data_IF_526471576766
#
_entry.id   IF_526471576766
#
_cell.length_a   1.000
_cell.length_b   1.000
_cell.length_c   1.000
_cell.angle_alpha   90.00
_cell.angle_beta   90.00
_cell.angle_gamma   90.00
#
_symmetry.space_group_name_H-M   'P 1'
#
loop_
_entity.id
_entity.type
_entity.pdbx_description
1 polymer ?
2 non-polymer ?
3 non-polymer ?
4 non-polymer ?
5 water ?
#
# COMPACT_ATOMS: atom_id res chain seq x y z
N UNK A 11 -25.34 8.77 21.96
CA UNK A 11 -24.08 9.44 21.71
C UNK A 11 -23.45 9.01 20.40
N UNK A 12 -23.46 9.93 19.43
CA UNK A 12 -22.98 9.59 18.08
C UNK A 12 -21.49 9.23 18.09
N UNK A 13 -20.71 9.90 18.94
CA UNK A 13 -19.31 9.54 19.07
C UNK A 13 -19.16 8.13 19.60
N UNK A 14 -19.98 7.76 20.59
CA UNK A 14 -19.92 6.42 21.17
C UNK A 14 -20.48 5.39 20.21
N UNK A 15 -21.43 5.78 19.35
CA UNK A 15 -21.98 4.84 18.39
C UNK A 15 -20.95 4.39 17.37
N UNK A 16 -20.14 5.33 16.88
CA UNK A 16 -19.07 4.97 15.95
C UNK A 16 -18.03 4.11 16.65
N UNK A 17 -17.72 4.43 17.92
CA UNK A 17 -16.73 3.65 18.65
C UNK A 17 -17.17 2.22 18.88
N UNK A 18 -18.47 2.01 19.15
CA UNK A 18 -18.98 0.64 19.25
C UNK A 18 -18.93 -0.06 17.90
N UNK A 19 -19.26 0.66 16.82
CA UNK A 19 -19.14 0.09 15.48
C UNK A 19 -17.69 -0.29 15.17
N UNK A 20 -16.76 0.65 15.40
CA UNK A 20 -15.35 0.35 15.18
C UNK A 20 -14.88 -0.80 16.07
N UNK A 21 -15.42 -0.88 17.29
CA UNK A 21 -15.06 -1.99 18.17
C UNK A 21 -15.46 -3.33 17.60
N UNK A 22 -16.70 -3.43 17.08
CA UNK A 22 -17.14 -4.67 16.47
C UNK A 22 -16.48 -4.92 15.11
N UNK A 23 -16.04 -3.86 14.43
CA UNK A 23 -15.27 -4.05 13.20
C UNK A 23 -13.96 -4.76 13.48
N UNK A 24 -13.22 -4.30 14.49
CA UNK A 24 -11.91 -4.89 14.79
C UNK A 24 -12.05 -6.27 15.43
N UNK A 25 -13.11 -6.49 16.21
CA UNK A 25 -13.31 -7.81 16.80
C UNK A 25 -13.63 -8.84 15.73
N UNK A 26 -14.54 -8.49 14.81
CA UNK A 26 -14.92 -9.42 13.75
C UNK A 26 -13.78 -9.66 12.78
N UNK A 27 -12.84 -8.72 12.68
CA UNK A 27 -11.74 -8.86 11.74
C UNK A 27 -10.85 -10.05 12.09
N UNK A 28 -10.72 -10.35 13.38
CA UNK A 28 -9.83 -11.41 13.86
C UNK A 28 -10.23 -12.75 13.24
N UNK A 29 -11.46 -13.26 13.43
CA UNK A 29 -11.81 -14.51 12.75
C UNK A 29 -11.81 -14.41 11.23
N UNK A 30 -12.19 -13.26 10.67
CA UNK A 30 -12.20 -13.12 9.21
C UNK A 30 -10.78 -13.27 8.66
N UNK A 31 -9.79 -12.71 9.35
CA UNK A 31 -8.42 -12.83 8.89
C UNK A 31 -7.91 -14.26 9.03
N UNK A 32 -8.11 -14.87 10.21
CA UNK A 32 -7.49 -16.16 10.48
C UNK A 32 -8.17 -17.29 9.72
N UNK A 33 -9.49 -17.26 9.60
CA UNK A 33 -10.21 -18.40 9.03
C UNK A 33 -10.51 -18.24 7.55
N UNK A 34 -10.30 -17.06 6.96
CA UNK A 34 -10.72 -16.86 5.58
C UNK A 34 -9.66 -16.17 4.73
N UNK A 35 -9.17 -15.00 5.18
CA UNK A 35 -8.27 -14.22 4.35
C UNK A 35 -6.92 -14.89 4.16
N UNK A 36 -6.46 -15.65 5.15
CA UNK A 36 -5.11 -16.22 5.14
C UNK A 36 -5.08 -17.64 4.61
N UNK A 37 -6.11 -18.07 3.87
CA UNK A 37 -6.11 -19.42 3.31
C UNK A 37 -4.99 -19.60 2.29
N UNK A 38 -4.61 -18.53 1.58
CA UNK A 38 -3.56 -18.65 0.60
C UNK A 38 -2.16 -18.54 1.18
N UNK A 39 -2.02 -17.86 2.32
CA UNK A 39 -0.71 -17.71 2.95
C UNK A 39 -0.40 -18.87 3.89
N UNK A 40 -1.39 -19.30 4.67
CA UNK A 40 -1.19 -20.34 5.67
C UNK A 40 -1.45 -21.72 5.09
N UNK A 41 -0.89 -22.77 5.71
CA UNK A 41 -0.97 -24.11 5.11
C UNK A 41 -2.35 -24.73 5.20
N UNK A 42 -2.65 -25.55 4.20
CA UNK A 42 -3.96 -26.19 4.08
C UNK A 42 -4.28 -27.05 5.29
N UNK A 43 -3.31 -27.84 5.75
CA UNK A 43 -3.57 -28.81 6.81
C UNK A 43 -3.90 -28.16 8.15
N UNK A 44 -3.56 -26.87 8.32
CA UNK A 44 -3.99 -26.15 9.52
C UNK A 44 -5.52 -26.05 9.58
N UNK A 45 -6.17 -26.02 8.43
CA UNK A 45 -7.60 -25.77 8.42
C UNK A 45 -8.38 -27.07 8.33
N UNK A 46 -9.43 -27.25 9.14
CA UNK A 46 -10.29 -28.43 8.98
C UNK A 46 -10.99 -28.41 7.63
N UNK A 47 -11.48 -29.60 7.24
CA UNK A 47 -12.10 -29.77 5.93
C UNK A 47 -13.36 -28.92 5.81
N UNK A 48 -14.10 -28.73 6.91
CA UNK A 48 -15.31 -27.93 6.85
C UNK A 48 -14.97 -26.46 6.61
N UNK A 49 -13.87 -25.98 7.18
CA UNK A 49 -13.45 -24.62 6.92
C UNK A 49 -12.88 -24.47 5.52
N UNK A 50 -12.20 -25.51 5.03
CA UNK A 50 -11.66 -25.44 3.67
C UNK A 50 -12.79 -25.47 2.63
N UNK A 51 -13.86 -26.21 2.90
CA UNK A 51 -15.00 -26.21 2.00
C UNK A 51 -15.75 -24.88 2.04
N UNK A 52 -15.81 -24.25 3.22
CA UNK A 52 -16.41 -22.92 3.31
C UNK A 52 -15.61 -21.90 2.51
N UNK A 53 -14.28 -21.97 2.60
CA UNK A 53 -13.44 -21.11 1.78
C UNK A 53 -13.69 -21.37 0.29
N UNK A 54 -13.90 -22.63 -0.09
CA UNK A 54 -14.20 -22.93 -1.48
C UNK A 54 -15.56 -22.37 -1.90
N UNK A 55 -16.53 -22.35 -0.98
CA UNK A 55 -17.81 -21.74 -1.30
C UNK A 55 -17.67 -20.25 -1.58
N UNK A 56 -16.85 -19.56 -0.78
CA UNK A 56 -16.63 -18.14 -1.04
C UNK A 56 -15.97 -17.92 -2.39
N UNK A 57 -14.91 -18.68 -2.68
CA UNK A 57 -14.15 -18.48 -3.92
C UNK A 57 -15.04 -18.69 -5.13
N UNK A 58 -15.92 -19.68 -5.09
CA UNK A 58 -16.74 -20.01 -6.26
C UNK A 58 -17.97 -19.11 -6.36
N UNK A 59 -18.62 -18.81 -5.24
CA UNK A 59 -19.79 -17.94 -5.27
C UNK A 59 -19.43 -16.52 -5.71
N UNK A 60 -18.34 -15.97 -5.18
CA UNK A 60 -17.96 -14.60 -5.45
C UNK A 60 -16.92 -14.48 -6.56
N UNK A 61 -16.46 -15.61 -7.12
CA UNK A 61 -15.52 -15.61 -8.23
C UNK A 61 -14.26 -14.81 -7.88
N UNK A 62 -13.74 -15.03 -6.67
CA UNK A 62 -12.55 -14.32 -6.20
C UNK A 62 -11.29 -14.94 -6.79
N UNK A 63 -10.51 -14.20 -7.57
CA UNK A 63 -9.35 -14.80 -8.25
C UNK A 63 -8.04 -14.64 -7.49
N UNK A 64 -8.05 -13.90 -6.39
CA UNK A 64 -6.82 -13.52 -5.70
C UNK A 64 -6.62 -14.24 -4.38
N UNK A 65 -7.67 -14.54 -3.62
CA UNK A 65 -7.49 -14.93 -2.23
C UNK A 65 -6.96 -16.36 -2.08
N UNK A 66 -7.41 -17.28 -2.92
CA UNK A 66 -7.03 -18.68 -2.75
C UNK A 66 -5.59 -18.93 -3.23
N UNK A 67 -5.23 -18.43 -4.41
CA UNK A 67 -3.88 -18.56 -4.96
C UNK A 67 -3.30 -17.16 -5.13
N UNK A 68 -2.82 -16.53 -4.07
CA UNK A 68 -2.48 -15.11 -4.12
C UNK A 68 -1.26 -14.84 -4.98
N UNK A 69 -1.33 -13.82 -5.84
CA UNK A 69 -0.11 -13.32 -6.48
C UNK A 69 0.82 -12.69 -5.45
N UNK A 70 2.08 -12.52 -5.85
CA UNK A 70 3.11 -12.08 -4.91
C UNK A 70 2.76 -10.74 -4.28
N UNK A 71 2.18 -9.82 -5.05
CA UNK A 71 1.85 -8.50 -4.50
C UNK A 71 0.71 -8.60 -3.50
N UNK A 72 -0.28 -9.43 -3.77
CA UNK A 72 -1.37 -9.62 -2.82
C UNK A 72 -0.93 -10.46 -1.63
N UNK A 73 -0.04 -11.44 -1.85
CA UNK A 73 0.48 -12.25 -0.75
C UNK A 73 1.27 -11.39 0.23
N UNK A 74 2.04 -10.43 -0.27
CA UNK A 74 2.78 -9.54 0.61
C UNK A 74 1.81 -8.75 1.50
N UNK A 75 0.65 -8.36 0.94
CA UNK A 75 -0.36 -7.68 1.75
C UNK A 75 -0.95 -8.62 2.80
N UNK A 76 -1.17 -9.88 2.42
CA UNK A 76 -1.74 -10.84 3.37
C UNK A 76 -0.80 -11.06 4.55
N UNK A 77 0.51 -11.12 4.29
CA UNK A 77 1.46 -11.25 5.38
C UNK A 77 1.44 -10.01 6.27
N UNK A 78 1.26 -8.83 5.67
CA UNK A 78 1.09 -7.62 6.48
C UNK A 78 -0.13 -7.72 7.37
N UNK A 79 -1.18 -8.40 6.89
CA UNK A 79 -2.39 -8.55 7.69
C UNK A 79 -2.14 -9.45 8.90
N UNK A 80 -1.30 -10.46 8.74
CA UNK A 80 -1.04 -11.39 9.83
C UNK A 80 -0.07 -10.79 10.84
N UNK A 81 0.99 -10.16 10.36
CA UNK A 81 2.09 -9.77 11.25
C UNK A 81 1.82 -8.42 11.90
N UNK A 82 1.21 -7.49 11.17
CA UNK A 82 0.99 -6.14 11.70
C UNK A 82 -0.45 -5.90 12.11
N UNK A 83 -1.40 -6.15 11.20
CA UNK A 83 -2.78 -5.76 11.44
C UNK A 83 -3.41 -6.59 12.55
N UNK A 84 -3.26 -7.92 12.46
CA UNK A 84 -3.93 -8.80 13.41
C UNK A 84 -3.54 -8.57 14.86
N UNK A 85 -2.27 -8.32 15.20
CA UNK A 85 -1.96 -7.94 16.60
C UNK A 85 -2.64 -6.66 17.02
N UNK A 86 -2.93 -5.76 16.08
CA UNK A 86 -3.55 -4.48 16.42
C UNK A 86 -5.05 -4.63 16.67
N UNK A 87 -5.69 -5.62 16.04
CA UNK A 87 -7.14 -5.75 16.12
C UNK A 87 -7.69 -5.81 17.54
N UNK A 88 -7.19 -6.67 18.44
CA UNK A 88 -7.75 -6.67 19.81
C UNK A 88 -7.46 -5.39 20.57
N UNK A 89 -6.29 -4.78 20.37
CA UNK A 89 -5.96 -3.54 21.05
C UNK A 89 -6.90 -2.42 20.60
N UNK A 90 -7.20 -2.37 19.30
CA UNK A 90 -8.11 -1.35 18.80
C UNK A 90 -9.54 -1.59 19.30
N UNK A 91 -9.96 -2.85 19.31
CA UNK A 91 -11.30 -3.18 19.81
C UNK A 91 -11.46 -2.73 21.26
N UNK A 92 -10.47 -3.04 22.10
CA UNK A 92 -10.53 -2.61 23.50
C UNK A 92 -10.62 -1.10 23.60
N UNK A 93 -9.77 -0.39 22.85
CA UNK A 93 -9.70 1.06 22.96
C UNK A 93 -11.05 1.69 22.65
N UNK A 94 -11.70 1.24 21.57
CA UNK A 94 -12.94 1.89 21.15
C UNK A 94 -14.13 1.38 21.96
N UNK A 95 -14.14 0.10 22.32
CA UNK A 95 -15.18 -0.40 23.21
C UNK A 95 -15.14 0.31 24.56
N UNK A 96 -13.94 0.61 25.05
CA UNK A 96 -13.83 1.29 26.35
C UNK A 96 -14.00 2.80 26.20
N UNK A 97 -13.50 3.37 25.11
CA UNK A 97 -13.52 4.80 24.93
C UNK A 97 -12.55 5.50 25.86
N UNK A 98 -12.31 6.79 25.61
CA UNK A 98 -11.38 7.52 26.45
C UNK A 98 -9.92 7.15 26.25
N UNK A 99 -9.57 6.61 25.09
CA UNK A 99 -8.21 6.13 24.83
C UNK A 99 -7.59 6.96 23.71
N UNK A 100 -7.18 8.19 24.06
CA UNK A 100 -6.55 9.07 23.08
C UNK A 100 -5.30 8.45 22.48
N UNK A 101 -4.65 7.53 23.21
CA UNK A 101 -3.41 6.93 22.75
C UNK A 101 -3.58 6.05 21.51
N UNK A 102 -4.82 5.78 21.10
CA UNK A 102 -5.03 4.94 19.91
C UNK A 102 -4.96 5.73 18.63
N UNK A 103 -4.93 7.07 18.70
CA UNK A 103 -5.06 7.91 17.51
C UNK A 103 -3.97 7.63 16.48
N UNK A 104 -2.71 7.93 16.82
CA UNK A 104 -1.63 7.70 15.87
C UNK A 104 -1.54 6.26 15.41
N UNK A 105 -1.68 5.23 16.26
CA UNK A 105 -1.73 3.86 15.71
C UNK A 105 -2.86 3.65 14.73
N UNK A 106 -4.08 4.11 15.06
CA UNK A 106 -5.22 3.90 14.18
C UNK A 106 -5.06 4.64 12.86
N UNK A 107 -4.41 5.81 12.87
CA UNK A 107 -4.10 6.50 11.63
C UNK A 107 -3.19 5.63 10.77
N UNK A 108 -2.13 5.09 11.37
CA UNK A 108 -1.22 4.20 10.65
C UNK A 108 -1.98 3.01 10.10
N UNK A 109 -2.77 2.33 10.94
CA UNK A 109 -3.54 1.19 10.46
C UNK A 109 -4.42 1.58 9.27
N UNK A 110 -5.05 2.75 9.34
CA UNK A 110 -6.06 3.11 8.35
C UNK A 110 -5.43 3.38 7.00
N UNK A 111 -4.38 4.20 6.97
CA UNK A 111 -3.73 4.53 5.70
C UNK A 111 -3.09 3.29 5.09
N UNK A 112 -2.53 2.42 5.93
CA UNK A 112 -1.96 1.17 5.42
C UNK A 112 -3.02 0.30 4.75
N UNK A 113 -4.20 0.21 5.34
CA UNK A 113 -5.23 -0.68 4.79
C UNK A 113 -5.93 -0.03 3.60
N UNK A 114 -6.12 1.28 3.63
CA UNK A 114 -6.61 1.99 2.44
C UNK A 114 -5.66 1.82 1.28
N UNK A 115 -4.35 1.99 1.53
CA UNK A 115 -3.38 1.81 0.47
C UNK A 115 -3.37 0.37 -0.03
N UNK A 116 -3.57 -0.59 0.87
CA UNK A 116 -3.66 -1.98 0.45
C UNK A 116 -4.83 -2.21 -0.49
N UNK A 117 -5.98 -1.57 -0.21
CA UNK A 117 -7.20 -1.87 -0.93
C UNK A 117 -7.28 -1.24 -2.31
N UNK A 118 -6.55 -0.13 -2.54
CA UNK A 118 -6.62 0.54 -3.83
C UNK A 118 -6.19 -0.37 -4.98
N UNK A 119 -5.03 -1.03 -4.94
CA UNK A 119 -4.69 -1.94 -6.05
C UNK A 119 -5.59 -3.16 -6.13
N UNK A 120 -6.07 -3.69 -5.00
CA UNK A 120 -7.01 -4.81 -5.03
C UNK A 120 -8.28 -4.42 -5.76
N UNK A 121 -8.92 -3.32 -5.33
CA UNK A 121 -10.14 -2.86 -5.99
C UNK A 121 -9.91 -2.51 -7.45
N UNK A 122 -8.75 -1.94 -7.77
CA UNK A 122 -8.44 -1.62 -9.16
C UNK A 122 -8.40 -2.87 -10.02
N UNK A 123 -7.69 -3.91 -9.55
CA UNK A 123 -7.59 -5.15 -10.32
C UNK A 123 -8.96 -5.79 -10.52
N UNK A 124 -9.73 -5.91 -9.43
CA UNK A 124 -11.02 -6.58 -9.52
C UNK A 124 -11.97 -5.86 -10.48
N UNK A 125 -11.79 -4.55 -10.65
CA UNK A 125 -12.72 -3.76 -11.46
C UNK A 125 -12.25 -3.55 -12.90
N UNK A 126 -10.94 -3.56 -13.15
CA UNK A 126 -10.39 -3.12 -14.42
C UNK A 126 -9.57 -4.15 -15.18
N UNK A 127 -9.47 -5.39 -14.68
CA UNK A 127 -8.65 -6.41 -15.31
C UNK A 127 -9.53 -7.46 -15.99
N UNK A 128 -9.07 -7.96 -17.13
CA UNK A 128 -9.80 -8.99 -17.86
C UNK A 128 -9.47 -10.35 -17.26
N UNK A 129 -10.44 -10.98 -16.60
CA UNK A 129 -10.30 -12.32 -16.06
C UNK A 129 -10.83 -13.39 -17.00
N UNK A 130 -11.17 -13.01 -18.24
CA UNK A 130 -11.72 -13.94 -19.23
C UNK A 130 -10.58 -14.68 -19.92
N UNK A 131 -10.36 -15.93 -19.52
CA UNK A 131 -9.31 -16.78 -20.11
C UNK A 131 -7.95 -16.09 -20.10
N UNK A 132 -7.74 -15.22 -19.12
CA UNK A 132 -6.41 -14.68 -18.86
C UNK A 132 -5.62 -15.77 -18.15
N UNK A 133 -4.57 -16.27 -18.81
CA UNK A 133 -3.70 -17.28 -18.22
C UNK A 133 -3.16 -16.79 -16.88
N UNK A 134 -3.29 -15.48 -16.63
CA UNK A 134 -2.84 -14.90 -15.37
C UNK A 134 -3.57 -15.50 -14.17
N UNK A 135 -4.86 -15.84 -14.31
CA UNK A 135 -5.65 -16.30 -13.17
C UNK A 135 -6.34 -17.64 -13.43
N UNK A 136 -5.88 -18.40 -14.43
CA UNK A 136 -6.35 -19.76 -14.70
C UNK A 136 -7.87 -19.81 -14.89
N UNK A 137 -8.39 -18.84 -15.65
CA UNK A 137 -9.79 -18.84 -16.03
C UNK A 137 -10.77 -18.50 -14.92
N UNK A 138 -10.30 -17.85 -13.86
CA UNK A 138 -11.13 -17.55 -12.71
C UNK A 138 -11.22 -16.04 -12.50
N UNK A 139 -12.31 -15.60 -11.89
CA UNK A 139 -12.52 -14.20 -11.62
C UNK A 139 -13.80 -13.68 -12.26
N UNK A 140 -14.17 -12.45 -11.90
CA UNK A 140 -15.42 -11.89 -12.42
C UNK A 140 -15.31 -11.58 -13.91
N UNK A 141 -16.37 -11.91 -14.65
CA UNK A 141 -16.41 -11.70 -16.08
C UNK A 141 -17.31 -10.55 -16.49
N UNK A 142 -18.51 -10.45 -15.91
CA UNK A 142 -19.39 -9.32 -16.16
C UNK A 142 -19.15 -8.22 -15.14
N UNK A 143 -19.74 -7.05 -15.40
CA UNK A 143 -19.58 -5.94 -14.47
C UNK A 143 -20.37 -6.15 -13.18
N UNK A 144 -21.45 -6.91 -13.23
CA UNK A 144 -22.21 -7.18 -12.01
C UNK A 144 -21.48 -8.18 -11.12
N UNK A 145 -20.86 -9.19 -11.72
CA UNK A 145 -20.01 -10.08 -10.95
C UNK A 145 -18.86 -9.32 -10.29
N UNK A 146 -18.34 -8.29 -10.97
CA UNK A 146 -17.28 -7.47 -10.38
C UNK A 146 -17.79 -6.71 -9.16
N UNK A 147 -18.98 -6.10 -9.26
CA UNK A 147 -19.57 -5.41 -8.12
C UNK A 147 -19.87 -6.37 -6.98
N UNK A 148 -20.27 -7.60 -7.31
CA UNK A 148 -20.55 -8.58 -6.27
C UNK A 148 -19.30 -8.95 -5.48
N UNK A 149 -18.16 -9.05 -6.16
CA UNK A 149 -16.91 -9.36 -5.50
C UNK A 149 -16.39 -8.17 -4.69
N UNK A 150 -16.33 -7.01 -5.32
CA UNK A 150 -15.93 -5.76 -4.64
C UNK A 150 -16.77 -5.51 -3.41
N UNK A 151 -18.01 -6.02 -3.39
CA UNK A 151 -18.90 -5.83 -2.25
C UNK A 151 -18.29 -6.31 -0.94
N UNK A 152 -17.41 -7.33 -0.98
CA UNK A 152 -16.78 -7.78 0.26
C UNK A 152 -15.45 -7.09 0.53
N UNK A 153 -14.83 -6.49 -0.48
CA UNK A 153 -13.57 -5.78 -0.28
C UNK A 153 -13.78 -4.31 0.07
N UNK A 154 -14.87 -3.70 -0.40
CA UNK A 154 -15.04 -2.25 -0.22
C UNK A 154 -15.14 -1.83 1.24
N UNK A 155 -15.73 -2.61 2.17
CA UNK A 155 -15.82 -2.09 3.55
C UNK A 155 -14.47 -1.93 4.20
N UNK A 156 -13.47 -2.66 3.75
CA UNK A 156 -12.14 -2.57 4.32
C UNK A 156 -11.32 -1.45 3.70
N UNK A 157 -11.92 -0.65 2.82
CA UNK A 157 -11.42 0.65 2.45
C UNK A 157 -12.21 1.77 3.12
N UNK A 158 -13.55 1.67 3.10
CA UNK A 158 -14.38 2.77 3.57
C UNK A 158 -14.33 2.91 5.08
N UNK A 159 -14.30 1.80 5.82
CA UNK A 159 -14.27 1.87 7.27
C UNK A 159 -12.92 2.43 7.72
N UNK A 160 -11.78 2.00 7.17
CA UNK A 160 -10.52 2.71 7.46
C UNK A 160 -10.57 4.19 7.12
N UNK A 161 -11.26 4.57 6.04
CA UNK A 161 -11.37 5.98 5.69
C UNK A 161 -12.14 6.76 6.75
N UNK A 162 -13.22 6.16 7.26
CA UNK A 162 -13.96 6.77 8.35
C UNK A 162 -13.07 6.89 9.59
N UNK A 163 -12.27 5.87 9.87
CA UNK A 163 -11.40 5.91 11.05
C UNK A 163 -10.34 6.99 10.91
N UNK A 164 -9.81 7.20 9.70
CA UNK A 164 -8.81 8.24 9.50
C UNK A 164 -9.39 9.62 9.79
N UNK A 165 -10.52 9.94 9.16
CA UNK A 165 -11.18 11.22 9.40
C UNK A 165 -11.52 11.40 10.88
N UNK A 166 -12.05 10.34 11.50
CA UNK A 166 -12.33 10.35 12.93
C UNK A 166 -11.10 10.76 13.74
N UNK A 167 -9.97 10.10 13.50
CA UNK A 167 -8.79 10.38 14.31
C UNK A 167 -8.20 11.75 14.00
N UNK A 168 -8.26 12.18 12.73
CA UNK A 168 -7.60 13.41 12.32
C UNK A 168 -8.42 14.65 12.71
N UNK A 169 -9.74 14.53 12.78
CA UNK A 169 -10.59 15.69 12.95
C UNK A 169 -11.36 15.75 14.26
N UNK A 170 -11.64 14.61 14.90
CA UNK A 170 -12.47 14.63 16.11
C UNK A 170 -11.69 15.25 17.27
N UNK A 171 -12.30 16.16 18.03
CA UNK A 171 -11.53 16.93 19.03
C UNK A 171 -10.93 16.08 20.15
N UNK A 172 -11.56 14.96 20.53
CA UNK A 172 -10.99 14.18 21.63
C UNK A 172 -9.66 13.56 21.22
N UNK A 173 -9.57 13.02 20.00
CA UNK A 173 -8.38 12.34 19.52
C UNK A 173 -7.44 13.27 18.75
N UNK A 174 -7.47 14.58 19.03
CA UNK A 174 -6.65 15.57 18.34
C UNK A 174 -6.69 15.41 16.81
N UNK B 8 29.06 25.98 12.00
CA UNK B 8 28.97 26.18 13.43
C UNK B 8 28.50 24.95 14.17
N UNK B 9 27.20 24.91 14.47
CA UNK B 9 26.58 23.78 15.17
C UNK B 9 25.43 23.26 14.32
N UNK B 10 25.61 22.06 13.76
CA UNK B 10 24.54 21.36 13.07
C UNK B 10 24.17 20.12 13.89
N UNK B 11 22.94 20.10 14.40
CA UNK B 11 22.47 18.99 15.20
C UNK B 11 21.92 17.86 14.36
N UNK B 12 21.62 16.75 15.04
CA UNK B 12 21.12 15.57 14.34
C UNK B 12 19.70 15.78 13.84
N UNK B 13 18.85 16.44 14.64
CA UNK B 13 17.49 16.73 14.19
C UNK B 13 17.52 17.59 12.92
N UNK B 14 18.27 18.69 12.96
CA UNK B 14 18.27 19.64 11.85
C UNK B 14 18.92 19.05 10.61
N UNK B 15 19.91 18.16 10.80
CA UNK B 15 20.49 17.49 9.65
C UNK B 15 19.50 16.56 8.96
N UNK B 16 18.69 15.85 9.74
CA UNK B 16 17.69 14.97 9.16
C UNK B 16 16.63 15.76 8.42
N UNK B 17 16.26 16.93 8.93
CA UNK B 17 15.25 17.75 8.27
C UNK B 17 15.77 18.27 6.93
N UNK B 18 17.04 18.69 6.88
CA UNK B 18 17.64 19.08 5.60
C UNK B 18 17.68 17.88 4.64
N UNK B 19 17.98 16.69 5.16
CA UNK B 19 17.97 15.50 4.33
C UNK B 19 16.56 15.23 3.78
N UNK B 20 15.54 15.43 4.62
CA UNK B 20 14.18 15.19 4.19
C UNK B 20 13.74 16.20 3.13
N UNK B 21 14.18 17.46 3.27
CA UNK B 21 13.88 18.45 2.26
C UNK B 21 14.42 18.06 0.89
N UNK B 22 15.64 17.53 0.84
CA UNK B 22 16.22 17.18 -0.44
C UNK B 22 15.61 15.89 -1.00
N UNK B 23 15.21 14.96 -0.14
CA UNK B 23 14.44 13.81 -0.58
C UNK B 23 13.16 14.24 -1.30
N UNK B 24 12.39 15.13 -0.68
CA UNK B 24 11.11 15.54 -1.26
C UNK B 24 11.28 16.49 -2.44
N UNK B 25 12.30 17.34 -2.42
CA UNK B 25 12.55 18.18 -3.59
C UNK B 25 13.03 17.35 -4.78
N UNK B 26 13.83 16.31 -4.53
CA UNK B 26 14.30 15.48 -5.62
C UNK B 26 13.19 14.57 -6.16
N UNK B 27 12.20 14.23 -5.32
CA UNK B 27 11.15 13.31 -5.76
C UNK B 27 10.29 13.92 -6.87
N UNK B 28 10.17 15.25 -6.90
CA UNK B 28 9.30 15.91 -7.88
C UNK B 28 9.77 15.59 -9.30
N UNK B 29 11.00 15.90 -9.72
CA UNK B 29 11.39 15.53 -11.08
C UNK B 29 11.44 14.03 -11.31
N UNK B 30 11.81 13.26 -10.29
CA UNK B 30 11.84 11.80 -10.41
C UNK B 30 10.45 11.28 -10.76
N UNK B 31 9.42 11.83 -10.11
CA UNK B 31 8.06 11.37 -10.38
C UNK B 31 7.59 11.81 -11.76
N UNK B 32 7.84 13.06 -12.14
CA UNK B 32 7.33 13.58 -13.39
C UNK B 32 8.05 12.99 -14.59
N UNK B 33 9.37 12.89 -14.53
CA UNK B 33 10.18 12.57 -15.70
C UNK B 33 10.51 11.09 -15.84
N UNK B 34 10.27 10.28 -14.81
CA UNK B 34 10.66 8.88 -14.87
C UNK B 34 9.55 7.94 -14.41
N UNK B 35 9.05 8.12 -13.19
CA UNK B 35 8.09 7.17 -12.62
C UNK B 35 6.80 7.14 -13.41
N UNK B 36 6.28 8.31 -13.81
CA UNK B 36 4.99 8.38 -14.46
C UNK B 36 5.06 8.19 -15.97
N UNK B 37 6.17 7.63 -16.49
CA UNK B 37 6.27 7.37 -17.92
C UNK B 37 5.28 6.30 -18.38
N UNK B 38 4.80 5.47 -17.46
CA UNK B 38 3.87 4.41 -17.82
C UNK B 38 2.40 4.76 -17.75
N UNK B 39 2.07 5.96 -17.28
CA UNK B 39 0.67 6.35 -17.23
C UNK B 39 0.46 7.66 -17.99
N UNK B 40 1.47 8.55 -17.98
CA UNK B 40 1.31 9.80 -18.69
C UNK B 40 1.57 9.60 -20.19
N UNK B 41 0.90 10.38 -21.04
CA UNK B 41 1.14 10.27 -22.48
C UNK B 41 2.60 10.52 -22.84
N UNK B 42 3.10 9.76 -23.80
CA UNK B 42 4.50 9.85 -24.19
C UNK B 42 4.84 11.22 -24.77
N UNK B 43 3.88 11.85 -25.44
CA UNK B 43 4.17 13.11 -26.13
C UNK B 43 4.32 14.28 -25.18
N UNK B 44 4.04 14.11 -23.89
CA UNK B 44 4.43 15.13 -22.93
C UNK B 44 5.92 15.08 -22.65
N UNK B 45 6.64 14.07 -23.17
CA UNK B 45 8.08 13.93 -22.96
C UNK B 45 8.83 14.13 -24.26
N UNK B 46 9.93 14.89 -24.26
CA UNK B 46 10.82 14.91 -25.42
C UNK B 46 11.53 13.58 -25.58
N UNK B 47 11.96 13.31 -26.81
CA UNK B 47 12.51 11.99 -27.14
C UNK B 47 13.75 11.67 -26.31
N UNK B 48 14.55 12.69 -25.96
CA UNK B 48 15.73 12.45 -25.16
C UNK B 48 15.36 11.92 -23.78
N UNK B 49 14.24 12.40 -23.23
CA UNK B 49 13.76 11.93 -21.95
C UNK B 49 13.09 10.57 -22.06
N UNK B 50 12.45 10.27 -23.19
CA UNK B 50 11.87 8.95 -23.40
C UNK B 50 12.95 7.91 -23.62
N UNK B 51 14.06 8.27 -24.26
CA UNK B 51 15.16 7.33 -24.44
C UNK B 51 15.97 7.15 -23.16
N UNK B 52 16.06 8.20 -22.33
CA UNK B 52 16.60 8.04 -20.99
C UNK B 52 15.73 7.08 -20.18
N UNK B 53 14.41 7.17 -20.35
CA UNK B 53 13.52 6.20 -19.74
C UNK B 53 13.82 4.79 -20.22
N UNK B 54 14.02 4.62 -21.53
CA UNK B 54 14.35 3.31 -22.07
C UNK B 54 15.68 2.80 -21.54
N UNK B 55 16.64 3.69 -21.33
CA UNK B 55 17.94 3.27 -20.83
C UNK B 55 17.82 2.69 -19.42
N UNK B 56 17.05 3.35 -18.56
CA UNK B 56 16.86 2.82 -17.21
C UNK B 56 16.22 1.44 -17.23
N UNK B 57 15.21 1.27 -18.07
CA UNK B 57 14.49 -0.01 -18.10
C UNK B 57 15.37 -1.12 -18.63
N UNK B 58 16.24 -0.81 -19.60
CA UNK B 58 17.12 -1.83 -20.15
C UNK B 58 18.26 -2.17 -19.19
N UNK B 59 18.91 -1.14 -18.65
CA UNK B 59 20.06 -1.37 -17.78
C UNK B 59 19.63 -2.06 -16.48
N UNK B 60 18.61 -1.54 -15.83
CA UNK B 60 18.20 -2.02 -14.53
C UNK B 60 17.16 -3.13 -14.61
N UNK B 61 16.75 -3.51 -15.82
CA UNK B 61 15.86 -4.65 -16.03
C UNK B 61 14.55 -4.49 -15.24
N UNK B 62 13.92 -3.32 -15.38
CA UNK B 62 12.73 -3.00 -14.59
C UNK B 62 11.49 -3.55 -15.28
N UNK B 63 10.72 -4.41 -14.64
CA UNK B 63 9.51 -4.99 -15.26
C UNK B 63 8.22 -4.25 -14.97
N UNK B 64 8.24 -3.17 -14.20
CA UNK B 64 7.02 -2.55 -13.72
C UNK B 64 6.79 -1.13 -14.21
N UNK B 65 7.84 -0.34 -14.43
CA UNK B 65 7.63 1.08 -14.67
C UNK B 65 7.11 1.35 -16.08
N UNK B 66 7.70 0.71 -17.09
CA UNK B 66 7.35 1.02 -18.47
C UNK B 66 5.94 0.54 -18.81
N UNK B 67 5.62 -0.71 -18.51
CA UNK B 67 4.34 -1.33 -18.83
C UNK B 67 3.69 -1.81 -17.53
N UNK B 68 3.05 -0.92 -16.78
CA UNK B 68 2.69 -1.23 -15.38
C UNK B 68 1.46 -2.10 -15.29
N UNK B 69 1.50 -3.14 -14.46
CA UNK B 69 0.28 -3.90 -14.17
C UNK B 69 -0.74 -3.05 -13.44
N UNK B 70 -1.98 -3.53 -13.41
CA UNK B 70 -3.08 -2.77 -12.83
C UNK B 70 -2.82 -2.41 -11.38
N UNK B 71 -2.36 -3.38 -10.58
CA UNK B 71 -2.06 -3.09 -9.18
C UNK B 71 -0.97 -2.02 -9.07
N UNK B 72 0.08 -2.14 -9.89
CA UNK B 72 1.13 -1.13 -9.86
C UNK B 72 0.68 0.17 -10.50
N UNK B 73 -0.18 0.11 -11.52
CA UNK B 73 -0.68 1.34 -12.12
C UNK B 73 -1.55 2.14 -11.16
N UNK B 74 -2.20 1.48 -10.21
CA UNK B 74 -3.01 2.20 -9.23
C UNK B 74 -2.13 2.95 -8.25
N UNK B 75 -0.98 2.37 -7.87
CA UNK B 75 -0.03 3.09 -7.05
C UNK B 75 0.57 4.28 -7.79
N UNK B 76 0.76 4.16 -9.11
CA UNK B 76 1.32 5.27 -9.88
C UNK B 76 0.37 6.46 -9.89
N UNK B 77 -0.93 6.22 -9.98
CA UNK B 77 -1.87 7.34 -9.94
C UNK B 77 -1.96 7.96 -8.55
N UNK B 78 -1.69 7.18 -7.50
CA UNK B 78 -1.55 7.78 -6.17
C UNK B 78 -0.33 8.69 -6.11
N UNK B 79 0.78 8.27 -6.72
CA UNK B 79 1.97 9.10 -6.76
C UNK B 79 1.65 10.45 -7.39
N UNK B 80 0.95 10.45 -8.53
CA UNK B 80 0.61 11.69 -9.21
C UNK B 80 -0.39 12.50 -8.40
N UNK B 81 -1.52 11.89 -8.03
CA UNK B 81 -2.64 12.68 -7.53
C UNK B 81 -2.47 13.02 -6.04
N UNK B 82 -1.84 12.15 -5.25
CA UNK B 82 -1.71 12.39 -3.82
C UNK B 82 -0.30 12.81 -3.42
N UNK B 83 0.72 12.07 -3.85
CA UNK B 83 2.07 12.31 -3.33
C UNK B 83 2.69 13.57 -3.93
N UNK B 84 2.51 13.79 -5.22
CA UNK B 84 3.23 14.89 -5.88
C UNK B 84 2.84 16.27 -5.37
N UNK B 85 1.57 16.60 -5.14
CA UNK B 85 1.28 17.91 -4.53
C UNK B 85 1.84 18.05 -3.13
N UNK B 86 2.04 16.94 -2.43
CA UNK B 86 2.55 17.00 -1.07
C UNK B 86 4.05 17.27 -1.03
N UNK B 87 4.78 16.88 -2.09
CA UNK B 87 6.23 17.02 -2.11
C UNK B 87 6.70 18.46 -1.91
N UNK B 88 6.14 19.49 -2.57
CA UNK B 88 6.62 20.85 -2.29
C UNK B 88 6.31 21.29 -0.87
N UNK B 89 5.14 20.93 -0.34
CA UNK B 89 4.76 21.35 1.01
C UNK B 89 5.68 20.72 2.05
N UNK B 90 6.03 19.45 1.86
CA UNK B 90 6.93 18.80 2.81
C UNK B 90 8.36 19.30 2.66
N UNK B 91 8.79 19.59 1.43
CA UNK B 91 10.11 20.18 1.24
C UNK B 91 10.21 21.53 1.95
N UNK B 92 9.21 22.39 1.79
CA UNK B 92 9.17 23.65 2.51
C UNK B 92 9.30 23.42 4.01
N UNK B 93 8.43 22.56 4.56
CA UNK B 93 8.36 22.39 6.01
C UNK B 93 9.68 21.89 6.59
N UNK B 94 10.34 20.95 5.91
CA UNK B 94 11.56 20.38 6.46
C UNK B 94 12.78 21.26 6.21
N UNK B 95 12.76 22.06 5.15
CA UNK B 95 13.79 23.06 4.97
C UNK B 95 13.65 24.18 6.00
N UNK B 96 12.41 24.60 6.27
CA UNK B 96 12.17 25.62 7.29
C UNK B 96 12.44 25.07 8.68
N UNK B 97 11.83 23.92 9.01
CA UNK B 97 12.24 23.11 10.13
C UNK B 97 11.37 23.17 11.37
N UNK B 98 10.57 24.22 11.54
CA UNK B 98 9.80 24.34 12.76
C UNK B 98 8.30 24.11 12.60
N UNK B 99 7.91 23.23 11.68
CA UNK B 99 6.53 23.14 11.24
C UNK B 99 5.85 21.91 11.87
N UNK B 100 5.18 22.15 13.01
CA UNK B 100 4.42 21.09 13.65
C UNK B 100 3.23 20.63 12.80
N UNK B 101 2.76 21.47 11.88
CA UNK B 101 1.63 21.14 11.02
C UNK B 101 1.97 20.11 9.95
N UNK B 102 3.21 19.62 9.91
CA UNK B 102 3.56 18.60 8.93
C UNK B 102 3.48 17.19 9.50
N UNK B 103 3.26 17.05 10.81
CA UNK B 103 3.34 15.74 11.47
C UNK B 103 2.36 14.74 10.88
N UNK B 104 1.07 15.01 11.01
CA UNK B 104 0.06 14.07 10.52
C UNK B 104 0.13 13.85 9.01
N UNK B 105 0.30 14.87 8.17
CA UNK B 105 0.48 14.58 6.73
C UNK B 105 1.71 13.75 6.42
N UNK B 106 2.80 13.92 7.18
CA UNK B 106 4.01 13.16 6.91
C UNK B 106 3.85 11.69 7.29
N UNK B 107 3.17 11.44 8.41
CA UNK B 107 2.86 10.07 8.82
C UNK B 107 1.97 9.40 7.78
N UNK B 108 0.97 10.14 7.27
CA UNK B 108 0.12 9.59 6.23
C UNK B 108 0.95 9.25 4.99
N UNK B 109 1.79 10.18 4.56
CA UNK B 109 2.66 9.89 3.42
C UNK B 109 3.53 8.67 3.68
N UNK B 110 4.13 8.60 4.87
CA UNK B 110 5.11 7.55 5.15
C UNK B 110 4.45 6.17 5.13
N UNK B 111 3.30 6.04 5.79
CA UNK B 111 2.60 4.76 5.81
C UNK B 111 2.15 4.38 4.40
N UNK B 112 1.56 5.35 3.68
CA UNK B 112 1.14 5.10 2.30
C UNK B 112 2.29 4.59 1.43
N UNK B 113 3.46 5.20 1.56
CA UNK B 113 4.55 4.85 0.64
C UNK B 113 5.23 3.54 1.06
N UNK B 114 5.41 3.31 2.36
CA UNK B 114 5.93 2.02 2.82
C UNK B 114 5.01 0.88 2.37
N UNK B 115 3.69 1.09 2.48
CA UNK B 115 2.75 0.05 2.07
C UNK B 115 2.80 -0.16 0.56
N UNK B 116 3.00 0.92 -0.19
CA UNK B 116 3.14 0.80 -1.65
C UNK B 116 4.35 -0.06 -2.01
N UNK B 117 5.44 0.05 -1.26
CA UNK B 117 6.69 -0.56 -1.70
C UNK B 117 6.88 -1.99 -1.24
N UNK B 118 6.11 -2.43 -0.25
CA UNK B 118 6.14 -3.83 0.16
C UNK B 118 5.84 -4.74 -1.02
N UNK B 119 4.70 -4.58 -1.72
CA UNK B 119 4.46 -5.47 -2.86
C UNK B 119 5.43 -5.27 -4.02
N UNK B 120 5.96 -4.06 -4.20
CA UNK B 120 6.95 -3.84 -5.25
C UNK B 120 8.21 -4.65 -4.96
N UNK B 121 8.74 -4.55 -3.74
CA UNK B 121 9.96 -5.27 -3.39
C UNK B 121 9.76 -6.77 -3.39
N UNK B 122 8.58 -7.24 -2.98
CA UNK B 122 8.31 -8.68 -2.99
C UNK B 122 8.22 -9.21 -4.41
N UNK B 123 7.60 -8.45 -5.32
CA UNK B 123 7.52 -8.88 -6.71
C UNK B 123 8.91 -8.93 -7.34
N UNK B 124 9.72 -7.91 -7.10
CA UNK B 124 11.07 -7.89 -7.66
C UNK B 124 11.93 -9.00 -7.10
N UNK B 125 11.69 -9.42 -5.86
CA UNK B 125 12.53 -10.43 -5.25
C UNK B 125 12.08 -11.85 -5.55
N UNK B 126 10.78 -12.08 -5.82
CA UNK B 126 10.23 -13.42 -5.80
C UNK B 126 9.57 -13.88 -7.09
N UNK B 127 9.19 -12.99 -7.99
CA UNK B 127 8.38 -13.38 -9.14
C UNK B 127 9.25 -13.80 -10.32
N UNK B 128 8.61 -14.45 -11.29
CA UNK B 128 9.28 -14.97 -12.49
C UNK B 128 9.11 -13.98 -13.63
N UNK B 129 10.22 -13.41 -14.08
CA UNK B 129 10.22 -12.41 -15.14
C UNK B 129 10.83 -12.93 -16.44
N UNK B 130 10.65 -14.23 -16.72
CA UNK B 130 11.29 -14.86 -17.86
C UNK B 130 10.53 -14.57 -19.14
N UNK B 131 11.05 -15.09 -20.25
CA UNK B 131 10.35 -15.01 -21.52
C UNK B 131 8.98 -15.67 -21.41
N UNK B 132 8.94 -16.85 -20.79
CA UNK B 132 7.69 -17.60 -20.69
C UNK B 132 6.70 -16.95 -19.72
N UNK B 133 7.00 -15.76 -19.20
CA UNK B 133 6.10 -15.06 -18.32
C UNK B 133 5.39 -13.93 -19.06
N UNK B 134 4.45 -13.29 -18.35
CA UNK B 134 3.74 -12.15 -18.93
C UNK B 134 4.62 -10.91 -19.00
N UNK B 135 5.70 -10.86 -18.24
CA UNK B 135 6.68 -9.79 -18.37
C UNK B 135 7.61 -10.01 -19.55
N UNK B 136 7.56 -11.19 -20.18
CA UNK B 136 8.19 -11.43 -21.49
C UNK B 136 9.69 -11.15 -21.46
N UNK B 137 10.33 -11.49 -20.35
CA UNK B 137 11.77 -11.39 -20.27
C UNK B 137 12.32 -10.02 -19.93
N UNK B 138 11.47 -9.04 -19.64
CA UNK B 138 11.92 -7.70 -19.29
C UNK B 138 11.98 -7.53 -17.78
N UNK B 139 12.72 -8.41 -17.13
CA UNK B 139 12.87 -8.38 -15.71
C UNK B 139 14.14 -9.05 -15.24
N UNK B 140 14.44 -8.93 -13.94
CA UNK B 140 15.70 -9.50 -13.42
C UNK B 140 15.62 -11.02 -13.36
N UNK B 141 16.67 -11.66 -13.86
CA UNK B 141 16.76 -13.11 -13.85
C UNK B 141 17.66 -13.62 -12.72
N UNK B 142 18.85 -13.06 -12.57
CA UNK B 142 19.77 -13.50 -11.54
C UNK B 142 19.43 -12.82 -10.21
N UNK B 143 19.91 -13.44 -9.13
CA UNK B 143 19.76 -12.84 -7.81
C UNK B 143 20.46 -11.49 -7.72
N UNK B 144 21.56 -11.31 -8.45
CA UNK B 144 22.22 -10.02 -8.47
C UNK B 144 21.40 -8.99 -9.25
N UNK B 145 20.75 -9.41 -10.33
CA UNK B 145 19.90 -8.50 -11.08
C UNK B 145 18.68 -8.09 -10.26
N UNK B 146 18.18 -8.98 -9.39
CA UNK B 146 17.06 -8.63 -8.54
C UNK B 146 17.46 -7.60 -7.50
N UNK B 147 18.65 -7.76 -6.90
CA UNK B 147 19.11 -6.83 -5.86
C UNK B 147 19.68 -5.55 -6.43
N UNK B 148 20.16 -5.57 -7.67
CA UNK B 148 20.60 -4.32 -8.31
C UNK B 148 19.40 -3.42 -8.61
N UNK B 149 18.22 -4.00 -8.81
CA UNK B 149 17.00 -3.24 -9.07
C UNK B 149 16.32 -2.80 -7.79
N UNK B 150 16.19 -3.72 -6.82
CA UNK B 150 15.68 -3.39 -5.48
C UNK B 150 16.43 -2.21 -4.89
N UNK B 151 17.71 -2.04 -5.25
CA UNK B 151 18.51 -0.94 -4.75
C UNK B 151 17.95 0.42 -5.17
N UNK B 152 17.21 0.48 -6.28
CA UNK B 152 16.65 1.75 -6.71
C UNK B 152 15.36 2.05 -5.95
N UNK B 153 14.68 1.02 -5.46
CA UNK B 153 13.40 1.20 -4.79
C UNK B 153 13.53 1.28 -3.28
N UNK B 154 14.56 0.67 -2.71
CA UNK B 154 14.70 0.52 -1.25
C UNK B 154 14.76 1.85 -0.50
N UNK B 155 15.30 2.96 -1.04
CA UNK B 155 15.24 4.21 -0.27
C UNK B 155 13.85 4.75 -0.12
N UNK B 156 12.93 4.38 -1.01
CA UNK B 156 11.57 4.87 -0.92
C UNK B 156 10.73 4.06 0.07
N UNK B 157 11.28 2.97 0.60
CA UNK B 157 10.73 2.36 1.79
C UNK B 157 11.42 2.89 3.05
N UNK B 158 12.75 2.90 3.04
CA UNK B 158 13.50 3.19 4.25
C UNK B 158 13.37 4.65 4.68
N UNK B 159 13.37 5.58 3.72
CA UNK B 159 13.30 6.99 4.06
C UNK B 159 11.91 7.33 4.59
N UNK B 160 10.82 6.80 3.99
CA UNK B 160 9.53 6.88 4.70
C UNK B 160 9.55 6.23 6.08
N UNK B 161 10.31 5.14 6.25
CA UNK B 161 10.39 4.52 7.58
C UNK B 161 11.08 5.43 8.58
N UNK B 162 12.14 6.13 8.15
CA UNK B 162 12.81 7.07 9.04
C UNK B 162 11.92 8.26 9.34
N UNK B 163 11.21 8.78 8.33
CA UNK B 163 10.31 9.90 8.55
C UNK B 163 9.20 9.54 9.53
N UNK B 164 8.64 8.34 9.41
CA UNK B 164 7.58 7.92 10.32
C UNK B 164 8.07 7.86 11.77
N UNK B 165 9.24 7.28 12.00
CA UNK B 165 9.78 7.24 13.35
C UNK B 165 10.07 8.65 13.87
N UNK B 166 10.62 9.52 13.02
CA UNK B 166 10.91 10.89 13.42
C UNK B 166 9.65 11.63 13.84
N UNK B 167 8.56 11.47 13.07
CA UNK B 167 7.32 12.20 13.32
C UNK B 167 6.54 11.66 14.51
N UNK B 168 6.71 10.38 14.85
CA UNK B 168 5.96 9.82 15.98
C UNK B 168 6.60 10.21 17.32
N UNK B 169 7.92 10.42 17.33
CA UNK B 169 8.63 10.59 18.60
C UNK B 169 9.16 12.00 18.85
N UNK B 170 9.30 12.82 17.82
CA UNK B 170 9.93 14.14 17.99
C UNK B 170 9.04 15.06 18.82
N UNK B 171 9.49 15.53 19.98
CA UNK B 171 8.66 16.46 20.76
C UNK B 171 8.44 17.79 20.06
N UNK B 172 9.30 18.16 19.12
CA UNK B 172 9.21 19.44 18.43
C UNK B 172 8.20 19.44 17.30
N UNK B 173 7.49 18.33 17.08
CA UNK B 173 6.38 18.30 16.13
C UNK B 173 5.04 18.00 16.76
N UNK B 174 5.02 17.52 18.01
CA UNK B 174 3.76 17.32 18.73
C UNK B 174 3.45 18.54 19.59
#
# INVERSE_FOLDING_TARGET
>A
GPGGSSMGTLGARRGLEWFLGFYFLSHIPITLLMDLQGVLPRDLYPVELRNLQQWYIEEFKDPLLQTPPAWFKSFLFCELVFQLPFFPIAAYAFFKGGCKWIRTPAIIYSVHTMTTLIPILSTLLLDDFSKASHFRGQGPKTFQERLFLISVYIPYFLIPLILLLFMVRNPYYK
>B
GPGGSSMGTLGARRGLEWFLGFYFLSHIPITLLMDLQGVLPRDLYPVELRNLQQWYIEEFKDPLLQTPPAWFKSFLFCELVFQLPFFPIAAYAFFKGGCKWIRTPAIIYSVHTMTTLIPILSTLLLDDFSKASHFRGQGPKTFQERLFLISVYIPYFLIPLILLLFMVRNPYYK
#
